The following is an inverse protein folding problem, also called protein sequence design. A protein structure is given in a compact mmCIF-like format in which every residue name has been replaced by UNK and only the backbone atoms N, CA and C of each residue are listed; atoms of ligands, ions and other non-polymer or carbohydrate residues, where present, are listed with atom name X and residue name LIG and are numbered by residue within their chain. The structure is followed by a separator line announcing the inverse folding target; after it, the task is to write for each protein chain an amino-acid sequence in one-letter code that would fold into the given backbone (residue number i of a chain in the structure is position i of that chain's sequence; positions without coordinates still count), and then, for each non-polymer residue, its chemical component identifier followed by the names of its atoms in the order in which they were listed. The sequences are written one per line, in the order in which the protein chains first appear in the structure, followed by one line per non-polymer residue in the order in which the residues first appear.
data_IF_742366674141
#
_entry.id   IF_742366674141
#
_cell.length_a   1.000
_cell.length_b   1.000
_cell.length_c   1.000
_cell.angle_alpha   90.00
_cell.angle_beta   90.00
_cell.angle_gamma   90.00
#
_symmetry.space_group_name_H-M   'P 1'
#
loop_
_entity.id
_entity.type
_entity.pdbx_description
1 polymer ?
#
# COMPACT_ATOMS: atom_id res chain seq x y z
N UNK A 1 -17.01 3.28 19.32
CA UNK A 1 -15.90 2.60 18.99
C UNK A 1 -15.01 4.24 18.50
N UNK A 2 -13.96 4.39 18.77
CA UNK A 2 -13.40 5.77 18.30
C UNK A 2 -12.68 5.57 16.79
N UNK A 3 -11.99 6.77 16.33
CA UNK A 3 -11.46 6.89 14.92
C UNK A 3 -10.62 5.91 15.39
N UNK A 4 -10.05 6.12 15.47
CA UNK A 4 -8.50 5.23 15.59
C UNK A 4 -8.67 3.68 15.06
N UNK A 5 -9.69 3.24 16.25
CA UNK A 5 -10.03 2.04 16.20
C UNK A 5 -11.10 1.74 14.50
N UNK A 6 -11.81 2.32 14.49
CA UNK A 6 -12.22 2.52 13.31
C UNK A 6 -10.86 2.39 11.96
N UNK A 7 -10.09 3.13 12.04
CA UNK A 7 -9.22 3.45 10.90
C UNK A 7 -8.54 1.56 11.24
N UNK A 8 -8.10 1.17 12.07
CA UNK A 8 -7.25 0.06 12.20
C UNK A 8 -7.58 -0.96 12.00
N UNK A 9 -9.44 -1.05 11.71
CA UNK A 9 -9.83 -1.94 11.41
C UNK A 9 -10.44 -2.04 10.10
N UNK A 10 -10.55 -0.92 9.34
CA UNK A 10 -10.62 -1.02 7.89
C UNK A 10 -9.23 -0.92 6.86
N UNK A 11 -8.55 0.03 7.43
CA UNK A 11 -7.17 0.02 6.60
C UNK A 11 -6.24 -1.72 5.84
N UNK A 12 -6.70 -2.68 6.75
CA UNK A 12 -6.26 -3.59 5.76
C UNK A 12 -7.36 -4.00 4.64
N UNK A 13 -8.41 -3.38 4.57
CA UNK A 13 -9.76 -3.92 3.07
C UNK A 13 -9.15 -2.98 1.98
N UNK A 14 -8.33 -2.39 1.87
CA UNK A 14 -7.70 -1.36 0.44
C UNK A 14 -6.39 -2.31 0.04
N UNK A 15 -5.96 -3.05 0.92
CA UNK A 15 -4.49 -3.48 0.49
C UNK A 15 -5.23 -5.32 0.37
N UNK A 16 -6.17 -5.90 0.80
CA UNK A 16 -6.40 -7.28 0.64
C UNK A 16 -7.69 -6.97 -0.38
N UNK A 17 -8.48 -6.13 -0.68
CA UNK A 17 -9.26 -5.80 -1.71
C UNK A 17 -8.34 -5.37 -3.00
N UNK A 18 -7.68 -4.82 -3.12
CA UNK A 18 -7.02 -4.77 -4.40
C UNK A 18 -6.51 -5.96 -5.06
N UNK A 19 -5.68 -6.80 -4.13
CA UNK A 19 -4.98 -7.66 -4.47
C UNK A 19 -6.16 -8.96 -4.68
N UNK A 20 -7.16 -9.05 -4.16
CA UNK A 20 -7.83 -10.45 -4.13
C UNK A 20 -9.04 -10.25 -5.76
N UNK A 21 -9.30 -8.38 -5.88
CA UNK A 21 -9.90 -8.08 -7.13
C UNK A 21 -9.32 -8.35 -7.96
N UNK A 22 -8.00 -8.19 -8.00
CA UNK A 22 -6.91 -7.95 -9.26
C UNK A 22 -6.30 -9.37 -9.32
N UNK A 23 -6.55 -10.29 -8.40
CA UNK A 23 -6.44 -12.18 -8.91
C UNK A 23 -7.09 -12.63 -9.54
N UNK A 24 -8.95 -12.54 -8.71
CA UNK A 24 -9.99 -12.49 -9.36
C UNK A 24 -10.24 -12.11 -10.68
N UNK A 25 -10.27 -10.42 -11.42
CA UNK A 25 -9.91 -10.17 -12.46
C UNK A 25 -9.19 -10.62 -13.67
N UNK A 26 -7.76 -10.78 -12.91
CA UNK A 26 -6.39 -11.93 -13.85
C UNK A 26 -7.26 -13.04 -13.84
N UNK A 27 -7.38 -13.80 -13.59
CA UNK A 27 -8.52 -15.34 -13.36
C UNK A 27 -9.26 -15.10 -14.17
N UNK A 28 -9.85 -14.39 -14.15
CA UNK A 28 -11.28 -14.27 -15.44
C UNK A 28 -11.02 -14.04 -15.98
N UNK A 29 -10.17 -13.23 -16.30
CA UNK A 29 -9.38 -12.99 -17.79
C UNK A 29 -8.18 -13.61 -18.31
N UNK A 30 -8.07 -14.40 -18.15
CA UNK A 30 -6.92 -15.58 -18.06
C UNK A 30 -7.79 -16.63 -19.01
N UNK A 31 -9.02 -17.26 -18.24
CA UNK A 31 -9.51 -18.29 -18.39
C UNK A 31 -11.18 -17.58 -19.21
N UNK A 32 -11.03 -16.49 -19.73
CA UNK A 32 -12.14 -16.04 -20.49
C UNK A 32 -13.63 -16.18 -19.83
N UNK A 33 -13.37 -16.20 -18.39
CA UNK A 33 -14.82 -16.24 -18.15
C UNK A 33 -15.74 -14.90 -17.05
N UNK A 34 -16.83 -14.65 -18.06
CA UNK A 34 -17.60 -13.15 -17.76
C UNK A 34 -17.57 -13.12 -16.81
N UNK A 35 -18.74 -14.04 -15.67
CA UNK A 35 -19.26 -13.63 -14.19
C UNK A 35 -17.95 -13.19 -13.31
N UNK A 36 -16.53 -13.42 -13.56
CA UNK A 36 -15.52 -13.88 -12.46
C UNK A 36 -14.61 -12.55 -12.88
N UNK A 37 -14.97 -11.95 -14.18
CA UNK A 37 -14.45 -10.77 -14.69
C UNK A 37 -15.04 -9.75 -14.22
N UNK A 38 -16.63 -9.82 -14.11
CA UNK A 38 -17.61 -9.30 -13.37
C UNK A 38 -17.15 -8.98 -12.08
N UNK A 39 -17.01 -9.92 -11.17
CA UNK A 39 -16.72 -9.64 -9.65
C UNK A 39 -15.40 -9.38 -9.65
N UNK A 40 -14.43 -9.41 -10.75
CA UNK A 40 -12.98 -8.62 -9.68
C UNK A 40 -13.31 -7.44 -10.03
N UNK A 41 -13.53 -6.74 -11.26
CA UNK A 41 -14.20 -5.36 -11.30
C UNK A 41 -15.20 -5.08 -9.99
N UNK A 42 -15.90 -5.27 -9.78
CA UNK A 42 -17.11 -5.20 -8.55
C UNK A 42 -16.14 -5.00 -7.66
N UNK A 43 -15.39 -6.07 -7.21
CA UNK A 43 -14.27 -6.43 -5.68
C UNK A 43 -13.51 -4.68 -5.55
N UNK A 44 -13.02 -4.57 -6.86
CA UNK A 44 -12.09 -3.21 -6.97
C UNK A 44 -12.75 -1.87 -6.70
N UNK A 45 -13.88 -2.12 -7.48
CA UNK A 45 -15.09 -0.71 -7.48
C UNK A 45 -15.08 -0.82 -5.81
N UNK A 46 -15.57 -1.26 -5.19
CA UNK A 46 -16.28 -1.33 -3.30
C UNK A 46 -14.88 -1.41 -3.00
N UNK A 47 -13.73 -1.98 -2.99
CA UNK A 47 -12.76 -1.75 -2.21
C UNK A 47 -11.80 -0.16 -2.84
N UNK A 48 -12.28 0.23 -3.92
CA UNK A 48 -11.82 1.94 -3.54
C UNK A 48 -12.85 2.90 -3.09
N UNK A 49 -13.69 2.38 -2.46
CA UNK A 49 -15.29 3.27 -2.07
C UNK A 49 -14.46 3.08 -0.55
N UNK A 50 -13.77 1.79 -0.08
CA UNK A 50 -13.36 1.81 1.44
C UNK A 50 -12.39 2.58 1.82
N UNK A 51 -11.87 2.80 0.59
CA UNK A 51 -10.06 3.38 1.03
C UNK A 51 -10.51 4.66 1.13
N UNK A 52 -11.48 5.63 0.65
CA UNK A 52 -12.29 6.66 1.37
C UNK A 52 -12.25 6.87 2.80
N UNK A 53 -13.39 6.01 3.41
CA UNK A 53 -13.13 6.06 5.02
C UNK A 53 -11.84 5.99 6.16
N UNK A 54 -10.86 4.80 5.32
CA UNK A 54 -9.94 4.72 5.41
C UNK A 54 -8.75 6.14 5.99
N UNK A 55 -9.14 6.53 5.02
CA UNK A 55 -7.87 7.95 4.34
C UNK A 55 -8.37 9.14 5.56
N UNK A 56 -9.68 8.80 5.48
CA UNK A 56 -10.41 10.28 6.54
C UNK A 56 -10.25 9.91 7.85
N UNK A 57 -10.34 8.65 8.05
CA UNK A 57 -9.61 8.28 9.84
C UNK A 57 -8.43 8.08 10.18
N UNK A 58 -7.43 8.23 8.90
CA UNK A 58 -6.18 8.34 8.78
C UNK A 58 -5.74 9.22 10.20
N UNK A 59 -5.81 11.13 9.82
CA UNK A 59 -5.50 12.44 10.72
C UNK A 59 -5.77 11.85 12.04
N UNK A 60 -7.02 11.10 12.48
CA UNK A 60 -7.37 11.39 13.92
C UNK A 60 -6.86 9.99 14.59
N UNK A 61 -6.09 9.07 13.86
CA UNK A 61 -5.40 8.16 14.41
C UNK A 61 -4.09 8.53 14.47
N UNK A 62 -3.49 9.41 14.03
CA UNK A 62 -2.47 10.00 13.24
C UNK A 62 -1.99 10.65 14.52
N UNK A 63 -3.32 11.43 15.12
CA UNK A 63 -2.96 12.35 16.57
C UNK A 63 -3.15 11.56 18.05
N UNK A 64 -3.46 10.50 18.18
CA UNK A 64 -3.43 9.69 19.11
C UNK A 64 -1.86 8.89 18.78
N UNK A 65 -1.34 8.44 17.46
CA UNK A 65 -0.52 7.74 17.89
C UNK A 65 1.35 7.96 17.96
N UNK A 66 0.85 9.80 17.47
CA UNK A 66 1.92 10.89 17.93
C UNK A 66 2.33 10.65 19.45
N UNK A 67 1.35 10.60 20.16
CA UNK A 67 1.79 11.16 21.35
C UNK A 67 2.36 9.69 22.17
N UNK A 68 2.49 8.36 21.52
CA UNK A 68 3.08 6.99 22.23
C UNK A 68 4.89 7.54 22.09
N UNK A 69 5.26 6.78 22.96
CA UNK A 69 6.63 6.56 23.12
C UNK A 69 7.14 5.46 21.97
N UNK A 70 8.28 5.99 21.17
CA UNK A 70 8.77 5.39 20.24
C UNK A 70 8.51 5.41 18.53
N UNK A 71 7.66 6.33 18.54
CA UNK A 71 6.84 6.60 17.63
C UNK A 71 8.14 7.87 16.42
N UNK A 72 8.21 7.87 15.85
CA UNK A 72 9.12 8.52 14.58
C UNK A 72 8.37 9.43 13.91
N UNK A 73 7.71 10.63 13.78
CA UNK A 73 7.44 11.71 13.00
C UNK A 73 7.23 11.86 11.78
N UNK A 74 8.68 11.86 11.30
CA UNK A 74 9.10 11.49 9.97
C UNK A 74 8.89 10.26 9.26
N UNK A 75 8.53 9.23 10.21
CA UNK A 75 8.15 8.03 9.02
C UNK A 75 6.21 8.27 9.22
N UNK A 76 5.73 9.17 10.05
CA UNK A 76 4.31 9.49 9.97
C UNK A 76 4.58 10.19 8.62
N UNK A 77 5.13 11.32 8.86
CA UNK A 77 4.75 12.38 7.37
C UNK A 77 4.76 11.52 5.83
N UNK A 78 5.81 10.63 6.31
CA UNK A 78 6.49 9.47 5.01
C UNK A 78 5.40 8.94 4.31
N UNK A 79 4.27 8.08 5.83
CA UNK A 79 2.69 7.55 5.81
C UNK A 79 2.22 7.98 5.07
N UNK A 80 1.61 9.73 5.95
CA UNK A 80 0.82 10.34 5.08
C UNK A 80 0.54 10.78 3.55
N UNK A 81 2.15 11.50 3.26
CA UNK A 81 2.13 11.67 1.41
C UNK A 81 1.73 10.64 1.12
N UNK A 82 2.62 9.48 1.62
CA UNK A 82 2.15 8.18 0.58
C UNK A 82 0.69 7.92 0.36
N UNK A 83 -0.14 8.17 1.29
CA UNK A 83 -1.73 7.80 2.25
C UNK A 83 -1.97 8.31 0.64
N UNK A 84 -1.70 9.95 0.43
CA UNK A 84 -2.64 10.52 -0.04
C UNK A 84 -2.78 9.76 -1.91
N UNK A 85 -1.17 9.36 -2.53
CA UNK A 85 -1.05 8.89 -3.50
C UNK A 85 -2.00 7.41 -3.75
N UNK A 86 -1.51 6.53 -2.40
CA UNK A 86 -2.28 5.67 -2.78
C UNK A 86 -3.99 6.00 -2.99
N UNK A 87 -4.67 6.65 -2.28
CA UNK A 87 -6.19 7.11 -2.20
C UNK A 87 -6.64 7.10 -4.00
N UNK A 88 -5.46 8.25 -4.11
CA UNK A 88 -5.61 8.65 -6.07
C UNK A 88 -5.46 7.73 -6.46
N UNK A 89 -4.79 6.41 -6.16
CA UNK A 89 -4.71 5.76 -7.72
C UNK A 89 -5.84 4.54 -6.55
N UNK A 90 -5.98 4.51 -6.14
CA UNK A 90 -7.35 3.46 -5.37
C UNK A 90 -8.78 4.48 -6.12
N UNK A 91 -8.68 5.57 -5.88
CA UNK A 91 -10.50 5.85 -6.48
C UNK A 91 -10.12 5.75 -7.98
N UNK A 92 -9.02 5.86 -8.76
CA UNK A 92 -8.69 5.82 -10.27
C UNK A 92 -8.99 4.71 -10.76
N UNK A 93 -8.81 3.33 -9.77
CA UNK A 93 -9.27 1.95 -9.94
C UNK A 93 -10.15 1.55 -9.92
N UNK A 94 -11.00 2.68 -9.34
CA UNK A 94 -13.09 2.05 -9.11
C UNK A 94 -13.64 2.98 -10.25
N UNK A 95 -13.07 3.80 -10.60
CA UNK A 95 -13.20 4.90 -11.78
C UNK A 95 -13.20 4.13 -12.81
N UNK A 96 -11.79 3.68 -13.66
CA UNK A 96 -12.00 2.62 -14.35
C UNK A 96 -12.64 1.34 -14.46
N UNK A 97 -12.48 0.85 -13.21
CA UNK A 97 -13.36 -0.90 -12.65
C UNK A 97 -14.94 -0.30 -12.92
N UNK A 98 -15.53 0.54 -12.52
CA UNK A 98 -17.04 1.49 -12.68
C UNK A 98 -17.03 1.34 -14.45
N UNK A 99 -16.23 1.84 -15.03
CA UNK A 99 -16.24 2.37 -16.72
C UNK A 99 -16.01 1.13 -17.32
N UNK A 100 -15.72 -0.48 -16.81
CA UNK A 100 -14.92 -1.46 -17.65
C UNK A 100 -16.00 -1.91 -17.65
N UNK A 101 -16.99 -2.17 -16.37
CA UNK A 101 -18.23 -2.80 -15.88
C UNK A 101 -19.10 -1.99 -16.84
N UNK A 102 -19.48 -0.46 -16.83
CA UNK A 102 -20.29 0.01 -18.09
C UNK A 102 -19.90 -0.64 -19.40
N UNK A 103 -18.86 -0.87 -19.60
CA UNK A 103 -17.98 -1.27 -21.16
C UNK A 103 -18.35 -2.13 -21.30
N UNK A 104 -18.63 -3.21 -20.64
CA UNK A 104 -19.16 -4.67 -20.74
C UNK A 104 -20.33 -5.08 -21.41
N UNK A 105 -21.10 -3.96 -20.59
CA UNK A 105 -22.66 -4.06 -20.70
C UNK A 105 -23.46 -3.44 -22.00
N UNK A 106 -22.66 -2.67 -22.77
CA UNK A 106 -23.08 -1.79 -23.05
C UNK A 106 -22.18 -1.64 -24.96
N UNK A 107 -21.12 -1.79 -24.45
CA UNK A 107 -19.72 -1.08 -25.77
C UNK A 107 -19.39 -2.76 -26.57
N UNK A 108 -18.59 -2.82 -27.19
CA UNK A 108 -17.89 -3.99 -28.21
C UNK A 108 -17.35 -4.42 -27.18
N UNK A 109 -17.39 -6.07 -27.68
CA UNK A 109 -16.22 -6.83 -26.85
C UNK A 109 -14.50 -6.39 -26.95
N UNK A 110 -14.43 -5.63 -27.68
CA UNK A 110 -12.33 -5.30 -28.53
C UNK A 110 -12.66 -4.28 -26.89
N UNK A 111 -13.54 -2.83 -26.85
CA UNK A 111 -13.65 -2.13 -25.95
C UNK A 111 -13.84 -2.47 -24.97
N UNK A 112 -14.18 -3.73 -24.21
CA UNK A 112 -14.63 -4.19 -22.81
C UNK A 112 -13.17 -5.04 -22.81
N UNK A 113 -12.57 -5.30 -23.77
CA UNK A 113 -11.36 -5.82 -23.29
C UNK A 113 -10.15 -5.50 -22.90
N UNK A 114 -9.98 -4.12 -23.68
CA UNK A 114 -9.17 -2.83 -23.66
C UNK A 114 -8.92 -2.16 -22.20
N UNK A 115 -10.49 -2.29 -21.83
CA UNK A 115 -10.45 -1.71 -20.44
C UNK A 115 -10.54 -2.43 -19.35
N UNK A 116 -10.71 -3.71 -19.17
CA UNK A 116 -10.20 -4.37 -18.97
C UNK A 116 -8.74 -4.93 -18.42
N UNK A 117 -7.67 -4.71 -19.41
CA UNK A 117 -6.27 -4.99 -19.43
C UNK A 117 -5.92 -3.07 -18.88
N UNK A 118 -6.50 -2.04 -19.08
CA UNK A 118 -6.24 -0.63 -18.39
C UNK A 118 -6.39 -0.97 -17.20
N UNK A 119 -8.05 -1.59 -16.36
CA UNK A 119 -8.17 -1.36 -14.82
C UNK A 119 -7.03 -2.47 -14.00
N UNK A 120 -6.64 -3.59 -15.26
CA UNK A 120 -5.64 -4.60 -14.40
C UNK A 120 -4.37 -3.65 -14.21
N UNK A 121 -3.88 -3.09 -15.38
CA UNK A 121 -2.51 -1.76 -14.73
C UNK A 121 -3.04 -1.22 -13.89
N UNK A 122 -3.30 -0.36 -13.93
CA UNK A 122 -3.90 0.83 -12.84
C UNK A 122 -3.89 0.06 -11.15
N UNK A 123 -4.86 -1.02 -11.49
CA UNK A 123 -4.78 -1.83 -10.01
C UNK A 123 -3.82 -2.23 -9.79
N UNK A 124 -2.77 -2.72 -10.55
CA UNK A 124 -1.34 -3.13 -10.74
C UNK A 124 -0.36 -2.05 -9.44
N UNK A 125 -1.00 -0.57 -10.11
CA UNK A 125 0.09 0.21 -9.57
C UNK A 125 -0.42 0.58 -8.13
N UNK A 126 -1.93 0.64 -7.91
CA UNK A 126 -2.18 1.14 -7.03
C UNK A 126 -2.17 -0.43 -5.62
N UNK A 127 -1.99 -1.10 -6.25
CA UNK A 127 -1.60 -2.14 -5.06
C UNK A 127 -0.33 -2.24 -4.41
N UNK A 128 1.09 -1.65 -5.88
CA UNK A 128 2.28 -1.55 -5.43
C UNK A 128 2.30 -0.36 -4.31
N UNK A 129 1.55 0.67 -4.92
CA UNK A 129 1.62 1.74 -3.55
C UNK A 129 0.57 1.91 -2.79
N UNK A 130 0.16 0.79 -2.19
CA UNK A 130 -1.01 0.74 -1.01
C UNK A 130 -0.02 0.04 -0.09
N UNK A 131 0.62 -1.03 -0.96
CA UNK A 131 1.82 -1.75 0.02
C UNK A 131 2.92 -0.70 0.44
N UNK A 132 3.32 -0.22 -0.23
CA UNK A 132 4.46 0.93 0.12
C UNK A 132 3.67 1.70 1.51
N UNK A 133 2.69 2.22 1.47
CA UNK A 133 1.90 2.91 2.33
C UNK A 133 2.10 2.15 4.04
N UNK A 134 1.18 0.77 3.42
CA UNK A 134 1.04 -0.18 4.51
C UNK A 134 2.35 -0.52 4.95
N UNK A 135 3.91 -0.34 4.32
CA UNK A 135 5.27 -0.75 4.86
C UNK A 135 5.56 0.52 5.74
N UNK A 136 5.34 1.79 5.68
CA UNK A 136 5.43 2.86 6.13
C UNK A 136 4.48 2.72 7.64
N UNK A 137 3.28 2.49 7.64
CA UNK A 137 2.23 2.76 8.47
C UNK A 137 2.92 1.60 9.63
N UNK A 138 3.18 0.29 9.32
CA UNK A 138 3.49 -0.45 10.37
C UNK A 138 5.46 0.34 10.57
N UNK A 139 6.09 0.87 10.07
CA UNK A 139 6.91 1.54 10.63
C UNK A 139 6.46 2.39 11.50
N UNK A 140 5.46 2.68 12.07
CA UNK A 140 5.46 4.25 12.75
C UNK A 140 5.61 3.40 13.80
N UNK A 141 5.08 2.19 14.21
CA UNK A 141 5.01 1.34 15.80
C UNK A 141 6.24 0.65 15.79
N UNK A 142 6.12 -0.30 14.69
CA UNK A 142 7.09 -1.17 14.91
C UNK A 142 8.82 -0.78 14.73
N UNK A 143 9.55 -0.24 15.83
CA UNK A 143 10.65 0.39 15.69
C UNK A 143 12.16 -0.75 15.24
N UNK A 144 11.48 -1.89 15.60
CA UNK A 144 12.10 -3.15 14.91
C UNK A 144 12.29 -3.72 13.41
N UNK A 145 11.30 -3.22 12.67
CA UNK A 145 11.23 -3.12 11.01
C UNK A 145 12.42 -2.18 10.79
N UNK A 146 12.20 -0.95 11.27
CA UNK A 146 12.95 0.41 11.16
C UNK A 146 14.61 0.34 10.89
N UNK A 147 15.16 -1.05 12.09
CA UNK A 147 16.29 -1.14 12.37
C UNK A 147 16.63 -2.41 11.58
N UNK A 148 15.62 -3.32 11.20
CA UNK A 148 16.27 -4.40 9.86
C UNK A 148 17.07 -3.47 8.92
N UNK A 149 15.86 -2.74 8.21
CA UNK A 149 16.13 -1.77 6.66
C UNK A 149 17.14 -1.48 6.97
N UNK A 150 17.34 -0.50 8.29
CA UNK A 150 18.62 0.79 8.42
C UNK A 150 19.85 -0.57 8.25
N UNK A 151 20.09 -1.23 9.15
CA UNK A 151 21.15 -2.53 8.38
C UNK A 151 21.36 -3.21 7.06
N UNK A 152 20.57 -3.53 6.16
CA UNK A 152 20.58 -3.72 5.40
C UNK A 152 21.23 -2.88 4.51
N UNK A 153 21.07 -1.56 4.66
CA UNK A 153 21.71 -0.23 3.64
C UNK A 153 23.11 -0.58 4.59
N UNK A 154 23.60 -0.58 5.39
CA UNK A 154 24.89 -0.40 6.04
C UNK A 154 25.62 -1.14 6.03
N UNK A 155 25.51 -1.86 5.03
CA UNK A 155 26.55 -3.29 4.80
C UNK A 155 27.97 -2.80 4.15
N UNK A 156 28.25 -1.67 4.07
CA UNK A 156 29.28 -1.20 3.80
C UNK A 156 30.78 -1.25 4.88
N UNK A 157 31.46 -2.11 4.53
CA UNK A 157 33.01 -2.19 5.27
C UNK A 157 33.32 -1.78 6.68
N UNK A 158 33.51 -3.23 7.33
CA UNK A 158 34.45 -2.61 8.84
C UNK A 158 35.82 -2.17 8.12
N UNK A 159 36.05 -0.76 8.33
CA UNK A 159 37.47 -0.14 8.52
C UNK A 159 38.31 -0.88 9.80
N UNK A 160 39.17 -1.40 9.25
CA UNK A 160 40.17 -1.92 9.73
C UNK A 160 40.59 -1.12 11.00
N UNK A 161 40.19 -1.32 12.05
CA UNK A 161 40.38 -0.48 13.15
C UNK A 161 42.11 -0.82 13.87
N UNK A 162 43.03 0.33 13.39
CA UNK A 162 44.27 -0.03 13.22
C UNK A 162 45.17 0.28 15.18
N UNK A 163 45.12 -0.78 15.74
CA UNK A 163 45.59 -1.16 16.64
C UNK A 163 47.23 0.06 17.10
N UNK A 164 46.87 1.16 17.75
CA UNK A 164 48.05 1.71 17.70
C UNK A 164 48.54 0.56 19.11
N UNK A 165 49.76 0.31 18.99
CA UNK A 165 50.86 -0.61 20.01
C UNK A 165 51.16 0.73 20.31
N UNK A 166 51.25 1.14 21.77
CA UNK A 166 51.97 1.93 22.63
C UNK A 166 53.17 1.97 22.93
N UNK A 167 54.39 1.40 22.36
CA UNK A 167 55.84 0.92 22.93
C UNK A 167 56.03 1.89 24.44
N UNK A 168 56.13 1.29 25.56
CA UNK A 168 56.50 1.84 26.61
C UNK A 168 58.33 1.56 26.74
N UNK A 169 58.95 2.47 26.65
CA UNK A 169 60.41 1.98 26.81
C UNK A 169 60.76 3.13 27.76
N UNK A 170 61.14 2.38 29.12
CA UNK A 170 61.75 3.19 30.10
C UNK A 170 63.00 3.04 29.84
N UNK A 171 63.63 5.01 30.12
CA UNK A 171 64.99 4.59 30.56
C UNK A 171 64.99 6.04 31.20
#
# INVERSE_FOLDING_TARGET
MDLVHIHLLLNHIPVFGLLIGFLILSWGTLRDYGEVKSTGLVVLFVTSLVAIPVYLTGEPAEEVVEKLPGVSEQIIGLHEDAAIYSLVLCIGTGIVAFLALIARRFLSETIARFGIFFVLLVALIAGASIAYTSNLGGQVRHSEIRQAQSGTNGAETPAAEKKKEKDDDDD
#
